data_IF_087008442834
#
_entry.id   IF_087008442834
#
_cell.length_a   1.000
_cell.length_b   1.000
_cell.length_c   1.000
_cell.angle_alpha   90.00
_cell.angle_beta   90.00
_cell.angle_gamma   90.00
#
_symmetry.space_group_name_H-M   'P 1'
#
loop_
_entity.id
_entity.type
_entity.pdbx_description
1 polymer ?
#
# COMPACT_ATOMS: atom_id res chain seq x y z
N UNK A 1 -36.13 12.11 18.26
CA UNK A 1 -35.86 13.04 17.95
C UNK A 1 -36.76 14.28 18.20
N UNK A 2 -37.98 13.55 18.08
CA UNK A 2 -39.24 13.68 18.52
C UNK A 2 -39.19 14.16 20.09
N UNK A 3 -39.06 13.34 20.71
CA UNK A 3 -39.27 13.36 22.17
C UNK A 3 -37.60 14.60 22.92
N UNK A 4 -36.82 14.75 21.87
CA UNK A 4 -35.79 15.84 22.68
C UNK A 4 -36.48 17.61 22.43
N UNK A 5 -37.88 17.53 21.62
CA UNK A 5 -38.23 18.86 21.32
C UNK A 5 -38.82 19.09 22.69
N UNK A 6 -39.58 18.23 23.41
CA UNK A 6 -40.30 18.34 24.73
C UNK A 6 -39.80 17.96 25.95
N UNK A 7 -38.61 17.92 25.92
CA UNK A 7 -37.50 17.83 27.34
C UNK A 7 -36.85 19.16 27.48
N UNK A 8 -36.72 19.55 28.32
CA UNK A 8 -35.62 21.25 29.31
C UNK A 8 -34.43 20.15 29.41
N UNK A 9 -33.61 20.21 28.85
CA UNK A 9 -32.39 20.53 29.39
C UNK A 9 -31.12 21.54 30.04
N UNK A 10 -30.69 21.50 31.32
CA UNK A 10 -29.75 22.30 31.80
C UNK A 10 -28.23 23.04 31.31
N UNK A 11 -27.98 23.65 31.45
CA UNK A 11 -26.61 24.11 30.76
C UNK A 11 -25.10 23.46 30.75
N UNK A 12 -25.31 22.27 32.03
CA UNK A 12 -24.43 21.43 31.80
C UNK A 12 -25.16 19.43 31.39
N UNK A 13 -26.16 19.78 30.75
CA UNK A 13 -26.78 18.77 29.61
C UNK A 13 -26.09 18.48 28.53
N UNK A 14 -25.26 17.39 27.98
CA UNK A 14 -24.92 17.32 26.67
C UNK A 14 -25.28 16.48 26.26
N UNK A 15 -26.20 16.53 24.96
CA UNK A 15 -26.84 15.51 24.01
C UNK A 15 -25.59 15.38 23.32
N UNK A 16 -25.91 13.76 23.01
CA UNK A 16 -25.57 13.16 21.77
C UNK A 16 -25.89 12.04 20.61
N UNK A 17 -25.91 12.74 19.94
CA UNK A 17 -26.98 12.30 18.22
C UNK A 17 -26.04 10.97 17.74
N UNK A 18 -26.32 9.87 18.12
CA UNK A 18 -26.02 8.81 17.12
C UNK A 18 -26.23 8.82 15.70
N UNK A 19 -25.65 8.34 14.62
CA UNK A 19 -25.93 8.01 13.21
C UNK A 19 -26.07 6.44 13.28
N UNK A 20 -27.06 5.82 12.24
CA UNK A 20 -27.33 4.73 11.63
C UNK A 20 -25.66 3.68 12.09
N UNK A 21 -24.87 4.06 12.08
CA UNK A 21 -23.67 3.62 12.63
C UNK A 21 -23.26 3.44 14.05
N UNK A 22 -23.85 3.89 14.53
CA UNK A 22 -23.65 3.86 15.63
C UNK A 22 -24.37 3.09 16.99
N UNK A 23 -23.41 2.37 17.66
CA UNK A 23 -23.98 1.24 18.45
C UNK A 23 -23.10 1.70 19.83
N UNK A 24 -24.23 0.17 20.78
CA UNK A 24 -23.65 0.91 21.94
C UNK A 24 -23.37 -0.40 22.42
N UNK A 25 -22.66 -0.20 24.02
CA UNK A 25 -21.68 -1.29 24.79
C UNK A 25 -21.76 -1.33 25.95
N UNK A 26 -22.72 -1.87 26.62
CA UNK A 26 -22.98 -1.52 28.26
C UNK A 26 -23.41 -0.22 28.17
N UNK A 27 -22.44 1.01 29.12
CA UNK A 27 -23.18 2.01 28.88
C UNK A 27 -22.76 3.33 28.08
N UNK A 28 -21.41 2.42 27.16
CA UNK A 28 -21.21 3.50 25.83
C UNK A 28 -21.65 3.66 24.53
N UNK A 29 -21.84 4.48 23.98
CA UNK A 29 -22.34 4.71 22.71
C UNK A 29 -21.13 4.98 22.15
N UNK A 30 -20.78 4.50 20.58
CA UNK A 30 -19.74 5.04 20.02
C UNK A 30 -20.13 4.74 18.32
N UNK A 31 -19.65 5.31 17.55
CA UNK A 31 -19.76 5.13 16.08
C UNK A 31 -18.27 4.83 15.50
N UNK A 32 -18.56 3.24 15.47
CA UNK A 32 -17.36 2.77 14.36
C UNK A 32 -16.31 3.58 13.39
N UNK A 33 -15.56 3.83 13.38
CA UNK A 33 -14.77 5.25 12.50
C UNK A 33 -14.16 4.24 11.40
N UNK A 34 -13.56 2.58 11.17
CA UNK A 34 -12.92 1.97 10.87
C UNK A 34 -11.70 2.25 11.40
N UNK A 35 -11.78 2.74 12.70
CA UNK A 35 -10.54 2.31 13.58
C UNK A 35 -9.93 0.82 14.38
N UNK A 36 -9.01 0.30 13.66
CA UNK A 36 -9.01 -1.05 13.95
C UNK A 36 -9.33 -1.41 15.35
N UNK A 37 -10.36 -2.83 14.78
CA UNK A 37 -10.89 -4.43 15.40
C UNK A 37 -11.35 -3.94 16.17
N UNK A 38 -12.46 -3.03 16.64
CA UNK A 38 -13.68 -2.61 17.60
C UNK A 38 -14.12 -3.89 17.96
N UNK A 39 -15.09 -3.79 17.00
CA UNK A 39 -15.67 -5.35 16.35
C UNK A 39 -14.93 -6.50 15.91
N UNK A 40 -14.29 -7.78 15.79
CA UNK A 40 -13.85 -8.89 15.62
C UNK A 40 -14.77 -9.18 14.02
N UNK A 41 -15.40 -7.95 13.80
CA UNK A 41 -16.59 -7.96 12.85
C UNK A 41 -16.09 -7.76 11.12
N UNK A 42 -14.62 -7.31 11.16
CA UNK A 42 -14.07 -6.78 10.07
C UNK A 42 -13.80 -8.46 9.33
N UNK A 43 -14.19 -9.66 9.62
CA UNK A 43 -14.22 -10.39 8.69
C UNK A 43 -15.50 -11.58 8.71
N UNK A 44 -15.89 -10.45 7.94
CA UNK A 44 -17.43 -10.88 7.32
C UNK A 44 -17.83 -12.05 6.02
N UNK A 45 -16.60 -11.29 5.75
CA UNK A 45 -16.33 -11.98 3.86
C UNK A 45 -16.30 -13.49 4.36
N UNK A 46 -17.04 -14.38 3.83
CA UNK A 46 -17.65 -15.97 4.31
C UNK A 46 -16.97 -16.54 2.68
N UNK A 47 -15.94 -17.42 3.27
CA UNK A 47 -15.43 -17.76 2.12
C UNK A 47 -15.80 -18.55 1.23
N UNK A 48 -17.40 -18.74 1.33
CA UNK A 48 -18.43 -19.25 0.43
C UNK A 48 -19.51 -18.44 -0.21
N UNK A 49 -19.08 -16.94 0.23
CA UNK A 49 -19.45 -15.91 -0.59
C UNK A 49 -18.58 -15.42 -1.96
N UNK A 50 -17.65 -16.04 -2.00
CA UNK A 50 -16.51 -15.63 -3.26
C UNK A 50 -16.83 -16.29 -4.21
N UNK A 51 -16.39 -15.97 -5.52
CA UNK A 51 -16.56 -17.03 -6.64
C UNK A 51 -15.11 -17.88 -6.14
N UNK A 52 -16.32 -19.13 -6.43
CA UNK A 52 -15.17 -20.24 -6.43
C UNK A 52 -14.54 -21.14 -7.91
N UNK A 53 -13.05 -21.25 -7.63
CA UNK A 53 -12.23 -21.26 -8.71
C UNK A 53 -11.75 -19.74 -8.96
N UNK A 54 -11.74 -19.04 -8.66
CA UNK A 54 -11.03 -17.75 -8.92
C UNK A 54 -9.73 -17.74 -8.57
N UNK A 55 -8.83 -17.04 -9.51
CA UNK A 55 -7.68 -16.74 -9.41
C UNK A 55 -7.75 -15.26 -8.58
N UNK A 56 -6.71 -15.59 -7.38
CA UNK A 56 -6.46 -14.47 -6.15
C UNK A 56 -5.38 -12.97 -6.32
N UNK A 57 -5.70 -12.26 -6.95
CA UNK A 57 -5.15 -11.32 -6.97
C UNK A 57 -4.34 -10.60 -5.56
N UNK A 58 -3.43 -10.73 -5.27
CA UNK A 58 -2.99 -9.54 -4.17
C UNK A 58 -2.26 -8.67 -4.75
N UNK A 59 -3.20 -7.54 -4.14
CA UNK A 59 -2.30 -6.39 -5.36
C UNK A 59 -2.45 -4.95 -3.92
N UNK A 60 -2.49 -3.74 -4.29
CA UNK A 60 -1.47 -2.45 -3.52
C UNK A 60 -1.16 -1.77 -4.28
N UNK A 61 -1.62 -1.70 -6.01
CA UNK A 61 -0.48 -0.90 -7.15
C UNK A 61 -1.64 -0.90 -8.27
N UNK A 62 -1.20 0.07 -9.10
CA UNK A 62 -2.16 0.23 -10.21
C UNK A 62 -1.75 -0.67 -10.79
N UNK A 63 -1.02 -1.68 -10.99
CA UNK A 63 -0.73 -2.47 -12.23
C UNK A 63 -1.44 -3.59 -11.26
N UNK A 64 -1.28 -4.02 -10.24
CA UNK A 64 -2.06 -5.15 -9.72
C UNK A 64 -3.72 -4.76 -10.20
N UNK A 65 -4.12 -3.88 -10.12
CA UNK A 65 -5.45 -3.20 -9.89
C UNK A 65 -5.41 -3.48 -11.58
N UNK A 66 -4.98 -3.11 -12.83
CA UNK A 66 -4.75 -3.30 -14.14
C UNK A 66 -4.87 -5.06 -14.46
N UNK A 67 -3.74 -5.72 -13.72
CA UNK A 67 -3.75 -7.02 -14.29
C UNK A 67 -4.99 -7.92 -14.00
N UNK A 68 -5.81 -7.56 -12.72
CA UNK A 68 -7.16 -8.09 -12.33
C UNK A 68 -7.87 -7.51 -13.22
N UNK A 69 -8.03 -6.53 -13.91
CA UNK A 69 -9.07 -5.88 -14.98
C UNK A 69 -8.53 -6.92 -16.44
N UNK A 70 -7.04 -7.38 -16.78
CA UNK A 70 -6.77 -8.13 -17.63
C UNK A 70 -7.34 -9.60 -17.15
N UNK A 71 -7.06 -10.11 -16.47
CA UNK A 71 -7.87 -11.81 -15.84
C UNK A 71 -9.47 -11.53 -16.39
N UNK A 72 -10.11 -10.72 -15.61
CA UNK A 72 -11.18 -10.20 -15.46
C UNK A 72 -12.44 -10.74 -17.07
N UNK A 73 -11.76 -9.51 -17.75
CA UNK A 73 -11.48 -9.42 -19.35
C UNK A 73 -11.66 -10.86 -19.93
N UNK A 74 -10.70 -11.75 -19.81
CA UNK A 74 -10.72 -12.96 -20.06
C UNK A 74 -11.74 -13.98 -19.85
N UNK A 75 -12.86 -13.85 -19.25
CA UNK A 75 -14.25 -13.94 -18.45
C UNK A 75 -13.81 -14.85 -17.55
N UNK A 76 -12.46 -15.03 -16.52
CA UNK A 76 -12.16 -15.92 -15.63
C UNK A 76 -12.89 -15.02 -13.90
N UNK A 77 -12.84 -16.30 -12.85
CA UNK A 77 -13.28 -15.32 -11.70
C UNK A 77 -11.74 -14.47 -11.89
N UNK A 78 -12.40 -13.79 -10.47
CA UNK A 78 -11.18 -12.97 -9.92
C UNK A 78 -11.45 -12.66 -8.56
N UNK A 79 -10.84 -12.73 -7.63
CA UNK A 79 -10.66 -12.32 -6.39
C UNK A 79 -9.64 -10.91 -5.72
N UNK A 80 -9.75 -9.94 -5.88
CA UNK A 80 -8.60 -8.91 -5.45
C UNK A 80 -8.94 -8.97 -3.65
N UNK A 81 -7.28 -8.75 -3.22
CA UNK A 81 -7.00 -9.14 -1.91
C UNK A 81 -6.22 -7.37 -1.43
N UNK A 82 -6.49 -6.59 -0.43
CA UNK A 82 -5.96 -5.59 -0.60
C UNK A 82 -5.80 -5.72 0.91
N UNK A 83 -4.68 -4.39 1.30
CA UNK A 83 -4.32 -4.43 2.60
C UNK A 83 -5.42 -3.13 3.14
N UNK A 84 -5.78 -2.38 2.64
CA UNK A 84 -6.92 -1.11 2.96
C UNK A 84 -7.74 -1.06 2.38
N UNK A 85 -9.07 -0.49 2.97
CA UNK A 85 -10.12 0.17 2.26
C UNK A 85 -10.20 0.92 1.01
N UNK A 86 -8.76 2.02 1.24
CA UNK A 86 -8.59 2.35 0.15
C UNK A 86 -7.99 1.73 -1.16
N UNK A 87 -7.20 0.94 -0.92
CA UNK A 87 -6.50 -0.20 -2.38
C UNK A 87 -8.48 -1.21 -2.25
N UNK A 88 -9.23 -1.34 -1.83
CA UNK A 88 -10.37 -1.65 -2.13
C UNK A 88 -11.44 -1.06 -2.92
N UNK A 89 -11.06 0.24 -3.09
CA UNK A 89 -12.02 1.22 -3.64
C UNK A 89 -11.52 0.96 -5.11
N UNK A 90 -9.90 1.56 -4.90
CA UNK A 90 -9.42 1.41 -5.45
C UNK A 90 -9.52 0.31 -7.14
N UNK A 91 -9.71 -1.18 -6.42
CA UNK A 91 -10.10 -2.04 -7.08
C UNK A 91 -11.42 -2.45 -7.84
N UNK A 92 -12.20 -1.62 -6.80
CA UNK A 92 -13.53 -1.65 -7.40
C UNK A 92 -13.86 -0.92 -8.54
N UNK A 93 -13.05 0.50 -8.18
CA UNK A 93 -12.85 1.20 -9.52
C UNK A 93 -12.32 0.78 -11.05
N UNK A 94 -11.33 -0.15 -11.04
CA UNK A 94 -10.47 -0.66 -11.86
C UNK A 94 -11.74 -1.19 -12.20
N UNK A 95 -11.85 -2.37 -11.80
CA UNK A 95 -12.86 -3.59 -12.15
C UNK A 95 -14.38 -3.72 -11.44
N UNK A 96 -15.10 -3.05 -11.93
CA UNK A 96 -16.34 -2.79 -11.59
C UNK A 96 -17.29 -4.24 -11.13
N UNK A 97 -17.93 -4.42 -9.96
CA UNK A 97 -18.80 -5.80 -9.79
C UNK A 97 -17.27 -6.55 -9.54
N UNK A 98 -16.24 -6.66 -9.35
CA UNK A 98 -15.34 -7.75 -8.64
C UNK A 98 -15.34 -8.03 -7.29
N UNK A 99 -15.23 -9.43 -7.10
CA UNK A 99 -14.79 -9.68 -5.69
C UNK A 99 -13.96 -9.21 -5.12
N UNK A 100 -13.81 -8.70 -3.65
CA UNK A 100 -12.85 -8.18 -3.14
C UNK A 100 -12.65 -8.37 -2.23
N UNK A 101 -11.47 -8.23 -1.03
CA UNK A 101 -11.07 -8.70 0.21
C UNK A 101 -10.57 -8.03 0.92
N UNK A 102 -10.71 -7.15 1.87
CA UNK A 102 -9.81 -5.94 2.43
C UNK A 102 -9.85 -5.98 3.91
N UNK A 103 -8.02 -5.66 3.70
CA UNK A 103 -7.74 -5.66 5.26
C UNK A 103 -6.59 -6.35 5.58
N UNK A 104 -5.83 -6.24 6.73
CA UNK A 104 -3.90 -6.80 6.53
C UNK A 104 -4.72 -8.11 7.18
N UNK A 105 -5.38 -9.13 6.41
CA UNK A 105 -5.68 -10.52 6.99
C UNK A 105 -3.96 -10.92 7.01
N UNK A 106 -4.10 -11.83 8.80
CA UNK A 106 -3.06 -13.04 8.85
C UNK A 106 -2.93 -13.86 7.94
N UNK A 107 -1.93 -15.22 8.28
CA UNK A 107 -1.92 -15.76 7.42
C UNK A 107 -2.53 -16.91 7.23
N UNK A 108 -3.05 -17.25 8.90
CA UNK A 108 -4.36 -18.20 8.82
C UNK A 108 -5.53 -17.88 8.18
N UNK A 109 -5.78 -16.75 8.26
CA UNK A 109 -7.29 -15.98 7.36
C UNK A 109 -7.29 -16.28 5.74
N UNK A 110 -5.86 -15.92 5.05
CA UNK A 110 -5.58 -16.07 3.68
C UNK A 110 -5.72 -17.73 3.86
N UNK A 111 -5.32 -18.77 4.43
CA UNK A 111 -5.54 -20.06 3.95
C UNK A 111 -6.63 -20.60 3.92
N UNK A 112 -7.80 -19.96 5.20
CA UNK A 112 -9.12 -20.24 5.01
C UNK A 112 -9.99 -20.07 3.99
N UNK A 113 -9.47 -18.59 3.49
CA UNK A 113 -10.38 -17.85 2.34
C UNK A 113 -10.14 -18.33 0.88
N UNK A 114 -8.51 -18.75 0.78
CA UNK A 114 -8.16 -19.62 -0.22
C UNK A 114 -8.61 -20.68 -0.60
N UNK A 115 -8.26 -21.50 0.58
CA UNK A 115 -9.06 -23.18 0.55
C UNK A 115 -10.71 -22.99 0.56
N UNK A 116 -11.53 -22.37 1.46
CA UNK A 116 -12.48 -22.01 1.32
C UNK A 116 -13.64 -21.37 -0.19
N UNK A 117 -12.87 -20.93 -0.91
CA UNK A 117 -13.10 -20.52 -2.02
C UNK A 117 -12.67 -21.43 -3.09
N UNK A 118 -12.01 -22.33 -2.64
CA UNK A 118 -11.15 -23.25 -3.94
C UNK A 118 -10.50 -22.55 -4.80
N UNK A 119 -9.55 -21.37 -4.57
CA UNK A 119 -8.84 -20.72 -5.26
C UNK A 119 -7.97 -21.77 -6.07
N UNK A 120 -8.25 -21.21 -7.46
CA UNK A 120 -7.17 -21.34 -8.84
C UNK A 120 -5.64 -20.81 -8.83
N UNK A 121 -5.52 -19.85 -8.44
CA UNK A 121 -3.65 -19.44 -8.25
C UNK A 121 -3.88 -18.34 -7.70
N UNK A 122 -2.96 -18.18 -6.61
CA UNK A 122 -2.30 -17.17 -6.47
C UNK A 122 -1.33 -16.20 -7.16
N UNK A 123 -2.18 -14.87 -7.43
CA UNK A 123 -0.93 -13.97 -8.05
C UNK A 123 -0.78 -12.63 -7.26
N UNK A 124 0.52 -12.74 -7.01
CA UNK A 124 1.09 -11.93 -6.42
C UNK A 124 1.38 -10.42 -7.25
N UNK A 125 0.91 -9.51 -7.56
CA UNK A 125 0.94 -8.11 -7.54
C UNK A 125 0.78 -7.24 -6.86
N UNK A 126 1.75 -7.44 -5.96
CA UNK A 126 2.03 -6.51 -4.34
C UNK A 126 2.99 -5.99 -4.59
N UNK A 127 3.37 -4.90 -3.87
CA UNK A 127 4.75 -3.87 -4.60
C UNK A 127 5.98 -4.44 -4.68
N UNK A 128 6.97 -3.80 -5.29
CA UNK A 128 7.93 -4.99 -5.19
C UNK A 128 8.89 -4.84 -3.44
N UNK A 129 8.61 -3.79 -2.92
CA UNK A 129 8.74 -3.75 -1.63
C UNK A 129 8.38 -4.86 -0.48
N UNK A 130 7.51 -5.31 -0.94
CA UNK A 130 6.50 -6.34 -0.11
C UNK A 130 6.69 -7.54 0.39
N UNK A 131 8.16 -8.23 0.00
CA UNK A 131 9.03 -9.08 0.00
C UNK A 131 8.78 -10.17 1.34
N UNK A 132 8.33 -9.23 2.43
CA UNK A 132 7.06 -10.52 3.36
C UNK A 132 6.05 -10.98 2.57
N UNK A 133 5.04 -10.11 2.50
CA UNK A 133 3.89 -10.56 2.09
C UNK A 133 3.71 -11.77 0.45
N UNK A 134 5.22 -11.54 -0.22
CA UNK A 134 5.45 -12.57 -1.18
C UNK A 134 5.62 -13.59 -0.61
N UNK A 135 6.65 -13.93 0.82
CA UNK A 135 7.48 -15.02 0.75
C UNK A 135 5.93 -15.86 1.58
N UNK A 136 5.05 -14.78 2.47
CA UNK A 136 3.99 -15.43 2.89
C UNK A 136 2.79 -16.08 1.97
N UNK A 137 2.98 -15.57 0.75
CA UNK A 137 2.10 -16.26 -0.02
C UNK A 137 2.64 -17.13 -1.15
N UNK A 138 4.52 -17.21 -0.88
CA UNK A 138 4.82 -18.72 -1.82
C UNK A 138 4.21 -19.70 -1.27
N UNK A 139 4.69 -19.50 0.64
CA UNK A 139 4.36 -20.89 1.57
C UNK A 139 2.76 -21.05 1.52
N UNK A 140 1.93 -20.44 1.06
CA UNK A 140 0.39 -20.91 0.92
C UNK A 140 0.35 -21.69 -0.29
N UNK A 141 0.87 -20.86 -1.28
CA UNK A 141 0.83 -21.76 -2.71
C UNK A 141 1.56 -23.06 -2.58
N UNK A 142 2.98 -23.06 -1.80
CA UNK A 142 3.14 -24.47 -1.67
C UNK A 142 2.19 -25.30 -1.04
N UNK A 143 1.72 -24.87 0.40
CA UNK A 143 0.96 -25.54 1.18
C UNK A 143 0.00 -26.09 0.75
N UNK A 144 -1.14 -25.21 -0.26
CA UNK A 144 -2.35 -25.21 -0.81
C UNK A 144 -2.32 -25.93 -2.02
N UNK A 145 -0.98 -26.16 -2.55
CA UNK A 145 -0.84 -26.96 -3.99
C UNK A 145 -1.25 -25.79 -5.23
N UNK A 146 -1.23 -24.72 -4.97
CA UNK A 146 -1.68 -23.81 -6.08
C UNK A 146 -0.81 -23.10 -6.76
N UNK A 147 -1.19 -22.79 -8.04
CA UNK A 147 0.10 -22.27 -8.94
C UNK A 147 0.45 -20.74 -8.06
N UNK A 148 1.35 -20.45 -8.01
CA UNK A 148 1.75 -18.94 -7.40
C UNK A 148 2.89 -18.54 -9.03
N UNK A 149 2.12 -16.79 -8.89
CA UNK A 149 2.50 -16.14 -10.02
C UNK A 149 2.85 -14.92 -9.72
N UNK A 150 4.11 -14.71 -9.74
CA UNK A 150 4.68 -13.25 -9.05
C UNK A 150 4.17 -12.29 -10.60
N UNK A 151 4.12 -11.12 -10.80
CA UNK A 151 3.85 -10.34 -11.65
C UNK A 151 4.85 -9.33 -10.77
N UNK A 152 6.08 -8.86 -11.75
CA UNK A 152 7.00 -7.66 -11.76
C UNK A 152 7.27 -6.93 -12.40
N UNK A 153 6.61 -5.71 -12.54
CA UNK A 153 7.34 -4.63 -13.89
C UNK A 153 8.76 -4.72 -13.66
N UNK A 154 8.77 -4.37 -14.94
CA UNK A 154 10.51 -4.08 -15.42
C UNK A 154 11.12 -3.14 -14.01
N UNK A 155 12.23 -3.29 -14.08
CA UNK A 155 13.15 -1.93 -13.13
C UNK A 155 13.36 -0.70 -13.73
N UNK A 156 13.14 0.19 -13.29
CA UNK A 156 13.34 1.45 -14.18
C UNK A 156 14.99 1.74 -14.64
N UNK A 157 14.68 1.49 -15.81
CA UNK A 157 16.45 2.46 -16.41
C UNK A 157 16.17 3.96 -16.10
N UNK A 158 17.23 4.56 -15.78
CA UNK A 158 17.20 6.17 -15.22
C UNK A 158 18.32 6.47 -16.29
N UNK A 159 17.75 7.66 -17.10
CA UNK A 159 18.93 8.25 -18.18
C UNK A 159 19.52 9.43 -17.25
N UNK A 160 18.95 9.44 -15.75
CA UNK A 160 19.17 10.85 -14.83
C UNK A 160 20.82 9.60 -14.40
N UNK A 161 20.89 10.51 -13.68
CA UNK A 161 22.00 10.20 -12.64
C UNK A 161 21.54 9.53 -11.17
N UNK A 162 21.79 8.69 -10.86
CA UNK A 162 20.90 7.73 -9.61
C UNK A 162 22.39 7.16 -9.06
N UNK A 163 21.96 7.35 -7.37
CA UNK A 163 23.07 6.16 -6.51
C UNK A 163 22.26 5.01 -5.76
N UNK A 164 22.63 3.80 -6.34
CA UNK A 164 22.09 3.00 -5.88
C UNK A 164 22.20 2.19 -4.63
N UNK A 165 21.39 1.83 -3.73
CA UNK A 165 21.57 1.33 -2.23
C UNK A 165 20.69 -0.05 -2.20
N UNK A 166 21.51 -0.75 -1.34
CA UNK A 166 20.98 -2.19 -0.87
C UNK A 166 19.80 -1.82 -0.45
N UNK A 167 19.59 -0.69 1.16
CA UNK A 167 18.53 -0.99 1.73
C UNK A 167 18.21 0.33 2.85
N UNK A 168 17.43 0.70 3.17
CA UNK A 168 17.14 1.82 3.79
C UNK A 168 18.35 2.51 5.17
N UNK A 169 19.37 1.70 5.39
CA UNK A 169 19.78 1.48 6.19
C UNK A 169 21.26 2.56 5.94
N UNK A 170 22.26 2.02 4.54
CA UNK A 170 22.74 2.37 3.96
C UNK A 170 22.42 4.08 3.00
N UNK A 171 21.22 3.82 2.64
CA UNK A 171 20.39 4.87 1.88
C UNK A 171 20.73 5.86 2.84
N UNK A 172 20.64 5.71 4.17
CA UNK A 172 20.10 6.70 5.42
C UNK A 172 22.07 7.36 5.94
N UNK A 173 22.65 6.31 5.80
CA UNK A 173 23.79 6.64 6.47
C UNK A 173 24.56 7.36 5.01
N UNK A 174 24.26 7.18 3.67
CA UNK A 174 24.90 7.88 2.26
C UNK A 174 23.91 9.43 2.47
N UNK A 175 22.86 9.77 2.88
CA UNK A 175 22.28 10.52 2.70
C UNK A 175 22.69 12.12 3.42
N UNK A 176 22.91 11.36 4.72
CA UNK A 176 23.31 12.13 5.69
C UNK A 176 25.10 12.52 5.26
N UNK A 177 25.68 12.17 4.49
CA UNK A 177 26.77 12.53 3.94
C UNK A 177 26.59 13.63 2.49
N UNK A 178 25.79 13.60 2.42
CA UNK A 178 25.08 14.31 1.04
C UNK A 178 24.35 15.65 1.35
N UNK A 179 23.28 15.39 1.86
CA UNK A 179 22.60 16.19 2.47
C UNK A 179 22.58 17.11 3.95
N UNK A 180 21.34 17.74 4.25
CA UNK A 180 21.32 18.45 5.70
C UNK A 180 19.52 18.30 5.27
N UNK A 181 18.76 18.48 4.36
CA UNK A 181 17.42 18.81 4.21
C UNK A 181 16.92 17.04 3.06
N UNK A 182 16.73 16.33 3.89
CA UNK A 182 16.58 15.10 3.01
C UNK A 182 14.92 14.48 2.53
N UNK A 183 14.91 14.23 1.51
CA UNK A 183 13.50 13.83 0.89
C UNK A 183 13.02 12.74 0.88
N UNK A 184 12.35 12.17 2.05
CA UNK A 184 12.03 10.68 1.80
C UNK A 184 10.83 10.38 0.84
N UNK A 185 10.83 10.02 -0.45
CA UNK A 185 9.90 9.37 -1.22
C UNK A 185 9.70 8.03 -1.00
N UNK A 186 9.70 6.81 0.42
CA UNK A 186 9.76 5.99 0.50
C UNK A 186 8.95 5.49 1.10
N UNK A 187 7.37 6.57 1.16
CA UNK A 187 6.48 6.28 2.27
C UNK A 187 6.78 6.08 4.28
N UNK A 188 6.02 5.74 4.69
CA UNK A 188 5.96 5.73 6.17
C UNK A 188 6.59 4.65 6.72
N UNK A 189 7.17 3.54 5.60
CA UNK A 189 6.82 1.77 6.71
C UNK A 189 8.17 1.91 7.35
N UNK A 190 9.17 2.30 6.88
CA UNK A 190 10.49 2.41 7.08
C UNK A 190 11.23 3.58 7.41
N UNK A 191 10.30 4.86 8.15
CA UNK A 191 10.71 5.87 8.58
C UNK A 191 11.30 6.02 9.87
N UNK A 192 11.00 5.26 10.46
CA UNK A 192 11.73 5.11 11.44
C UNK A 192 13.17 4.76 11.58
N UNK A 193 13.75 4.12 10.22
CA UNK A 193 15.19 3.72 10.28
C UNK A 193 15.88 4.60 9.95
N UNK A 194 14.95 5.56 8.80
CA UNK A 194 16.09 7.01 8.65
C UNK A 194 15.93 7.74 9.86
N UNK A 195 15.18 7.96 10.59
CA UNK A 195 15.17 8.86 11.98
C UNK A 195 16.04 8.17 12.95
N UNK A 196 16.21 7.24 13.42
CA UNK A 196 17.09 6.03 14.15
C UNK A 196 18.84 6.50 13.47
N UNK A 197 18.85 6.72 12.10
CA UNK A 197 20.13 6.84 12.06
C UNK A 197 20.49 8.23 12.17
N UNK A 198 19.96 9.34 12.43
CA UNK A 198 20.41 10.50 12.63
C UNK A 198 20.47 10.82 13.86
N UNK A 199 20.74 9.91 14.93
CA UNK A 199 20.72 10.25 16.75
C UNK A 199 21.12 11.66 17.21
N UNK A 200 21.98 12.08 16.50
CA UNK A 200 22.01 13.41 16.83
C UNK A 200 21.86 14.86 16.57
N UNK A 201 20.24 14.22 15.42
CA UNK A 201 19.32 15.00 15.09
C UNK A 201 20.20 16.04 13.91
N UNK A 202 21.17 16.10 13.55
CA UNK A 202 21.58 16.62 12.78
C UNK A 202 21.42 16.70 11.65
N UNK A 203 20.18 16.39 10.88
CA UNK A 203 19.61 16.78 9.99
C UNK A 203 18.08 17.13 9.83
N UNK A 204 17.40 17.31 8.47
CA UNK A 204 16.18 17.62 9.02
C UNK A 204 15.58 16.76 7.66
N UNK A 205 14.69 15.50 7.83
CA UNK A 205 14.06 14.33 7.44
C UNK A 205 12.51 15.44 6.89
N UNK A 206 11.85 14.82 5.18
CA UNK A 206 10.97 15.05 5.30
C UNK A 206 10.43 14.13 4.28
N UNK A 207 9.05 13.78 4.79
CA UNK A 207 8.68 12.68 4.20
C UNK A 207 7.19 13.21 3.22
N UNK A 208 6.93 11.74 1.87
CA UNK A 208 6.31 11.99 1.43
C UNK A 208 5.28 10.63 1.52
N UNK A 209 4.15 10.16 1.83
CA UNK A 209 3.59 9.55 1.82
C UNK A 209 1.91 9.14 1.41
N UNK A 210 1.32 7.96 1.13
CA UNK A 210 0.03 8.41 0.83
C UNK A 210 -0.90 8.99 2.16
N UNK A 211 -2.28 9.57 1.35
CA UNK A 211 -2.89 10.31 2.29
C UNK A 211 -3.98 9.50 3.67
N UNK A 212 -2.98 8.58 3.96
CA UNK A 212 -3.90 7.44 4.80
C UNK A 212 -3.82 7.85 6.15
N UNK A 213 -4.88 7.82 7.20
CA UNK A 213 -4.31 8.37 8.62
C UNK A 213 -3.36 7.68 9.39
N UNK A 214 -3.21 6.34 9.29
CA UNK A 214 -2.11 5.38 9.76
C UNK A 214 -0.85 5.70 9.10
N UNK A 215 -0.54 6.00 7.96
CA UNK A 215 0.94 7.10 7.40
C UNK A 215 0.82 8.22 8.09
N UNK A 216 0.11 9.40 8.30
CA UNK A 216 0.06 9.73 8.74
C UNK A 216 0.35 9.76 10.02
N UNK A 217 -0.08 9.54 11.22
CA UNK A 217 -0.44 9.02 12.26
C UNK A 217 1.12 8.00 12.74
N UNK A 218 1.65 7.15 12.04
CA UNK A 218 3.08 6.43 12.29
C UNK A 218 3.78 7.56 11.95
N UNK A 219 4.07 8.42 11.13
CA UNK A 219 5.30 9.59 11.14
C UNK A 219 5.19 10.96 12.20
N UNK A 220 3.88 11.23 12.70
CA UNK A 220 3.64 12.04 13.91
C UNK A 220 3.91 11.17 15.41
N UNK A 221 3.56 9.79 15.33
CA UNK A 221 4.10 9.32 16.71
C UNK A 221 5.55 8.84 16.95
N UNK A 222 6.50 9.20 15.55
CA UNK A 222 7.97 9.18 15.16
C UNK A 222 8.70 10.60 15.28
N UNK A 223 7.68 11.49 15.89
CA UNK A 223 7.92 12.33 16.20
C UNK A 223 8.62 13.80 14.97
N UNK A 224 7.93 13.35 13.82
CA UNK A 224 8.17 14.24 12.89
C UNK A 224 7.30 15.12 12.51
N UNK A 225 8.05 16.59 12.38
CA UNK A 225 6.83 18.00 12.31
C UNK A 225 5.68 17.70 11.02
N UNK A 226 5.01 18.00 11.89
CA UNK A 226 4.09 18.43 10.69
C UNK A 226 4.00 19.07 9.43
N UNK A 227 4.81 20.23 9.50
CA UNK A 227 5.44 20.68 8.13
C UNK A 227 6.54 20.05 7.20
N UNK A 228 6.90 19.18 7.22
CA UNK A 228 7.97 18.25 7.00
C UNK A 228 7.31 16.63 5.96
N UNK A 229 5.90 16.96 6.33
CA UNK A 229 5.22 15.74 6.03
C UNK A 229 4.33 16.06 4.78
N UNK A 230 4.53 15.59 3.65
CA UNK A 230 3.54 15.73 2.14
C UNK A 230 2.27 14.15 2.50
N UNK A 231 1.67 14.68 2.65
CA UNK A 231 0.32 13.10 2.61
C UNK A 231 -0.41 13.83 1.83
N UNK A 232 -0.09 13.44 0.27
CA UNK A 232 -0.49 13.12 -1.48
C UNK A 232 -0.48 11.99 -2.09
N UNK A 233 -1.83 11.56 -2.64
CA UNK A 233 -1.15 10.33 -3.98
C UNK A 233 -0.73 11.18 -4.74
N UNK A 234 0.20 9.77 -5.34
CA UNK A 234 0.97 10.23 -6.71
C UNK A 234 0.13 9.00 -7.97
N UNK A 235 0.92 9.57 -8.66
CA UNK A 235 2.05 9.87 -8.89
C UNK A 235 2.64 11.23 -9.38
N UNK A 236 3.63 11.92 -9.01
CA UNK A 236 3.81 13.24 -9.05
C UNK A 236 4.58 13.90 -10.57
N UNK A 237 4.30 14.80 -11.15
CA UNK A 237 4.65 15.00 -12.69
C UNK A 237 6.60 15.61 -11.77
N UNK A 238 7.56 15.72 -13.01
CA UNK A 238 8.65 16.95 -12.40
C UNK A 238 8.73 17.54 -11.76
N UNK A 239 7.93 18.81 -12.42
CA UNK A 239 7.40 19.86 -12.37
C UNK A 239 6.72 20.24 -10.31
N UNK A 240 6.04 19.15 -10.20
CA UNK A 240 5.56 18.83 -8.71
C UNK A 240 6.56 18.54 -7.93
N UNK A 241 7.29 17.70 -8.02
CA UNK A 241 8.79 17.47 -7.17
C UNK A 241 9.64 18.56 -7.09
N UNK A 242 10.14 18.95 -8.17
CA UNK A 242 11.13 20.54 -8.24
C UNK A 242 10.46 21.29 -7.77
N UNK A 243 8.82 21.60 -7.58
CA UNK A 243 8.57 22.87 -6.82
C UNK A 243 8.75 22.50 -5.08
N UNK A 244 8.14 21.26 -4.87
CA UNK A 244 7.78 20.78 -3.47
C UNK A 244 9.38 20.59 -2.93
N UNK A 245 10.47 20.44 -3.81
CA UNK A 245 11.90 20.13 -3.44
C UNK A 245 12.37 21.83 -3.53
N UNK A 246 12.30 22.47 -3.96
CA UNK A 246 12.64 24.00 -4.04
C UNK A 246 12.31 24.50 -2.78
N UNK A 247 10.88 24.52 -2.95
CA UNK A 247 9.72 25.52 -1.51
C UNK A 247 10.97 24.56 0.11
N UNK A 248 10.62 23.58 0.39
CA UNK A 248 11.50 22.81 1.61
C UNK A 248 12.58 22.96 1.61
N UNK A 249 13.50 23.39 0.40
CA UNK A 249 15.00 23.69 0.22
C UNK A 249 15.82 22.16 0.19
N UNK A 250 15.30 21.13 0.02
CA UNK A 250 15.39 19.98 -0.31
C UNK A 250 16.89 19.97 -0.84
N UNK A 251 17.88 18.92 -0.41
CA UNK A 251 19.21 18.74 -0.67
C UNK A 251 19.78 17.18 -1.17
N UNK A 252 18.72 16.79 -0.69
CA UNK A 252 18.97 15.09 -0.92
C UNK A 252 17.94 14.38 -0.97
N UNK A 253 17.45 13.46 -1.78
CA UNK A 253 16.34 12.94 -2.21
C UNK A 253 16.93 11.29 -1.91
N UNK A 254 15.63 10.00 -0.98
CA UNK A 254 15.65 9.01 -1.25
C UNK A 254 14.43 8.26 -1.63
N UNK A 255 14.78 7.62 -2.55
CA UNK A 255 13.34 6.81 -3.12
C UNK A 255 13.50 5.46 -3.53
N UNK A 256 11.99 5.03 -3.31
CA UNK A 256 12.38 3.46 -4.41
C UNK A 256 12.25 3.37 -5.34
N UNK A 257 12.77 2.43 -5.75
CA UNK A 257 12.59 1.85 -7.37
C UNK A 257 11.14 1.13 -7.95
N UNK A 258 10.31 2.40 -7.43
CA UNK A 258 8.63 1.94 -7.88
C UNK A 258 7.92 1.62 -9.35
N UNK A 259 9.18 1.46 -10.19
CA UNK A 259 8.73 1.71 -11.55
C UNK A 259 8.51 3.05 -11.99
N UNK A 260 7.11 3.11 -13.57
CA UNK A 260 6.68 4.21 -14.09
C UNK A 260 6.00 4.34 -13.35
N UNK A 261 4.94 3.86 -12.70
CA UNK A 261 3.66 3.73 -12.40
C UNK A 261 3.83 4.20 -11.18
N UNK A 262 5.28 4.41 -10.06
CA UNK A 262 5.87 5.21 -8.65
C UNK A 262 6.22 6.18 -9.27
N UNK A 263 6.37 6.87 -10.80
CA UNK A 263 6.84 7.93 -10.55
C UNK A 263 8.23 7.77 -10.46
N UNK A 264 9.08 6.81 -11.15
CA UNK A 264 10.50 6.85 -10.55
C UNK A 264 10.99 7.91 -11.66
N UNK A 265 10.67 8.01 -13.15
CA UNK A 265 11.32 9.01 -13.43
C UNK A 265 11.10 10.10 -14.16
N UNK A 266 10.26 11.11 -13.07
CA UNK A 266 9.73 12.07 -12.91
C UNK A 266 10.45 12.54 -11.65
N UNK A 267 10.73 11.54 -10.68
CA UNK A 267 11.99 12.08 -9.63
C UNK A 267 13.27 12.32 -9.84
N UNK A 268 13.99 11.12 -10.30
CA UNK A 268 14.99 11.30 -11.76
C UNK A 268 15.32 12.40 -11.86
N UNK A 269 14.38 12.69 -13.04
CA UNK A 269 14.39 14.06 -13.96
C UNK A 269 14.64 15.70 -12.91
N UNK A 270 13.53 15.35 -11.80
CA UNK A 270 13.67 16.47 -11.22
C UNK A 270 14.53 16.85 -10.22
N UNK A 271 15.46 15.73 -9.74
CA UNK A 271 16.98 15.54 -8.65
C UNK A 271 18.17 16.03 -9.66
N UNK A 272 17.71 15.56 -11.20
CA UNK A 272 19.12 15.97 -11.55
C UNK A 272 19.12 17.33 -12.19
N UNK A 273 17.80 17.95 -12.76
CA UNK A 273 17.23 19.25 -12.84
C UNK A 273 18.02 20.30 -11.85
N UNK A 274 17.63 19.76 -10.61
CA UNK A 274 17.77 20.45 -9.00
C UNK A 274 19.50 20.43 -8.54
N UNK A 275 20.00 19.45 -9.71
CA UNK A 275 21.65 19.31 -9.12
C UNK A 275 21.60 18.47 -7.67
N UNK A 276 20.89 17.52 -7.35
CA UNK A 276 20.89 17.36 -6.21
C UNK A 276 20.53 15.66 -6.11
N UNK A 277 21.60 14.99 -4.86
CA UNK A 277 21.55 13.86 -5.24
C UNK A 277 20.49 12.98 -5.15
N UNK A 278 20.09 12.19 -6.12
CA UNK A 278 18.92 11.08 -5.63
C UNK A 278 19.77 9.43 -5.90
N UNK A 279 19.01 9.58 -4.26
CA UNK A 279 19.92 7.78 -4.04
C UNK A 279 18.20 7.20 -3.94
N UNK A 280 18.47 5.82 -4.91
CA UNK A 280 17.53 5.15 -5.08
C UNK A 280 17.51 3.05 -4.09
N UNK A 281 16.80 3.05 -3.03
CA UNK A 281 17.25 1.82 -2.80
C UNK A 281 16.21 0.85 -3.64
N UNK A 282 17.05 -0.42 -3.64
CA UNK A 282 16.92 -1.19 -4.88
C UNK A 282 16.40 -2.22 -4.48
N UNK A 283 15.19 -3.06 -5.02
CA UNK A 283 14.17 -3.89 -4.84
C UNK A 283 15.01 -5.29 -4.25
N UNK A 284 14.31 -5.42 -3.18
CA UNK A 284 14.63 -6.89 -2.85
C UNK A 284 14.29 -8.22 -3.73
N UNK A 285 15.55 -8.68 -3.72
CA UNK A 285 15.40 -10.13 -4.50
C UNK A 285 15.09 -11.03 -4.03
N UNK A 286 13.82 -11.89 -4.54
CA UNK A 286 13.28 -12.71 -3.70
C UNK A 286 13.31 -14.33 -4.97
N UNK A 287 13.52 -15.50 -4.59
CA UNK A 287 13.60 -16.46 -5.57
C UNK A 287 11.86 -17.00 -5.78
N UNK A 288 11.61 -16.16 -6.99
CA UNK A 288 9.91 -16.57 -6.74
C UNK A 288 10.03 -17.60 -7.81
N UNK A 289 8.80 -18.60 -7.75
CA UNK A 289 8.77 -20.31 -8.33
C UNK A 289 8.64 -19.43 -9.88
N UNK A 290 7.42 -18.56 -9.93
CA UNK A 290 7.16 -18.00 -11.66
C UNK A 290 7.12 -16.64 -11.24
N UNK A 291 7.79 -15.93 -12.41
CA UNK A 291 7.79 -14.53 -12.44
C UNK A 291 7.81 -13.54 -13.92
N UNK A 292 7.22 -12.57 -13.78
CA UNK A 292 6.28 -11.96 -15.33
C UNK A 292 7.07 -11.27 -15.23
N UNK A 293 6.94 -10.39 -16.10
CA UNK A 293 7.13 -8.81 -16.39
C UNK A 293 5.96 -8.19 -17.50
N UNK A 294 5.35 -8.86 -17.83
CA UNK A 294 4.44 -8.67 -18.65
C UNK A 294 2.70 -9.22 -18.57
N UNK A 295 1.61 -8.51 -18.49
CA UNK A 295 0.08 -9.21 -18.51
C UNK A 295 -0.17 -10.68 -19.40
N UNK A 296 0.38 -10.50 -20.45
CA UNK A 296 0.22 -11.24 -21.21
C UNK A 296 0.63 -13.06 -21.14
N UNK A 297 2.19 -13.12 -20.43
CA UNK A 297 2.50 -13.81 -19.71
C UNK A 297 2.30 -14.72 -18.60
N UNK A 298 1.59 -13.79 -17.62
CA UNK A 298 0.83 -13.97 -16.38
C UNK A 298 -0.72 -14.72 -16.80
N UNK A 299 -1.31 -14.20 -17.73
CA UNK A 299 -2.99 -14.80 -18.73
C UNK A 299 -2.28 -15.92 -19.17
N UNK A 300 -1.34 -16.64 -19.83
CA UNK A 300 -0.99 -17.53 -20.36
C UNK A 300 -0.47 -18.75 -19.55
N UNK A 301 -0.12 -18.31 -18.18
CA UNK A 301 0.34 -18.79 -17.08
C UNK A 301 -0.83 -19.39 -16.34
N UNK A 302 -1.84 -18.71 -15.99
CA UNK A 302 -3.12 -19.03 -15.10
C UNK A 302 -3.95 -20.11 -15.57
N UNK A 303 -4.08 -20.83 -14.85
CA UNK A 303 -5.15 -22.44 -15.06
C UNK A 303 -6.25 -21.78 -16.04
N UNK A 304 -6.39 -22.82 -17.02
CA UNK A 304 -7.65 -23.13 -17.61
C UNK A 304 -8.80 -23.21 -16.84
N UNK A 305 -9.70 -22.01 -16.72
CA UNK A 305 -11.05 -21.88 -15.77
C UNK A 305 -11.74 -23.27 -15.96
N UNK A 306 -11.49 -24.49 -14.67
CA UNK A 306 -12.14 -25.58 -14.57
C UNK A 306 -14.09 -25.66 -14.88
N UNK A 307 -14.15 -25.54 -15.85
CA UNK A 307 -15.60 -25.72 -16.18
C UNK A 307 -16.46 -26.25 -14.73
N UNK A 308 -16.83 -25.49 -14.23
CA UNK A 308 -17.95 -26.28 -12.99
C UNK A 308 -18.70 -26.72 -13.16
#
# INVERSE_FOLDING_TARGET
LAELRTRRFDMLTSIVIGNRFTRRKREWMFTPRGYFNWDNTSDTVKAHALPAGAAWVFSGTSDGNALSRAIAETGRAVVVSSASDYGNEQAQQAVPGVATVSGRLGVERRRELLSGSRASAIVDATHPYASEMSQQLMALAEELALPYLRYERPASGSEHPVIRCADSDSAARLAMTKGKRVFLATGSKELHRFLAADSEQKHQWFVRLAPDPQHLQRALDLGLPRSRICAMQGPFSQAANEALWRDWGIDCVISKDGGEAGGFDAKAAAAAARGIPFIVIDRPRLDYPQSFDDFESVLAALPQGGQA
#
